data_IF_920353985427
#
_entry.id   IF_920353985427
#
_cell.length_a   1.000
_cell.length_b   1.000
_cell.length_c   1.000
_cell.angle_alpha   90.00
_cell.angle_beta   90.00
_cell.angle_gamma   90.00
#
_symmetry.space_group_name_H-M   'P 1'
#
loop_
_entity.id
_entity.type
_entity.pdbx_description
1 polymer ?
#
# COMPACT_ATOMS: atom_id res chain seq x y z
N UNK A 1 19.71 -6.80 -23.90
CA UNK A 1 18.57 -5.92 -22.49
C UNK A 1 17.32 -6.41 -22.12
N UNK A 2 16.65 -7.22 -23.23
CA UNK A 2 15.59 -7.87 -22.26
C UNK A 2 15.63 -8.31 -21.51
N UNK A 3 16.58 -9.45 -20.54
CA UNK A 3 16.96 -9.99 -19.21
C UNK A 3 17.31 -8.72 -18.24
N UNK A 4 17.67 -7.91 -18.28
CA UNK A 4 18.24 -6.70 -17.44
C UNK A 4 16.51 -6.19 -16.87
N UNK A 5 15.89 -6.18 -17.73
CA UNK A 5 14.53 -4.96 -17.52
C UNK A 5 13.70 -6.06 -16.92
N UNK A 6 13.44 -7.27 -16.88
CA UNK A 6 12.74 -8.23 -16.86
C UNK A 6 13.12 -8.59 -15.42
N UNK A 7 14.16 -8.67 -14.98
CA UNK A 7 14.97 -8.86 -13.73
C UNK A 7 14.25 -7.93 -12.75
N UNK A 8 14.72 -6.79 -13.13
CA UNK A 8 14.00 -5.07 -12.21
C UNK A 8 13.00 -4.88 -12.34
N UNK A 9 11.74 -5.73 -12.94
CA UNK A 9 10.10 -5.82 -13.14
C UNK A 9 10.16 -6.78 -11.53
N UNK A 10 10.84 -8.26 -11.71
CA UNK A 10 10.71 -8.64 -10.62
C UNK A 10 11.07 -7.93 -9.40
N UNK A 11 11.87 -7.66 -9.14
CA UNK A 11 12.83 -6.94 -8.03
C UNK A 11 11.69 -5.98 -7.84
N UNK A 12 11.49 -4.92 -8.13
CA UNK A 12 10.15 -3.95 -8.26
C UNK A 12 9.00 -4.60 -7.50
N UNK A 13 8.58 -5.74 -8.49
CA UNK A 13 7.74 -6.54 -7.96
C UNK A 13 7.64 -7.27 -5.92
N UNK A 14 8.71 -7.96 -6.15
CA UNK A 14 8.72 -8.25 -4.59
C UNK A 14 9.02 -7.37 -3.67
N UNK A 15 9.78 -6.62 -4.44
CA UNK A 15 9.94 -5.11 -3.48
C UNK A 15 8.88 -4.54 -2.58
N UNK A 16 7.71 -4.33 -3.76
CA UNK A 16 6.22 -3.73 -3.19
C UNK A 16 5.66 -4.59 -2.63
N UNK A 17 5.39 -6.03 -3.14
CA UNK A 17 4.42 -6.40 -2.48
C UNK A 17 4.62 -7.74 -1.26
N UNK A 18 6.32 -7.51 -1.12
CA UNK A 18 7.11 -8.38 0.13
C UNK A 18 7.11 -6.69 1.45
N UNK A 19 7.01 -5.74 0.43
CA UNK A 19 7.03 -4.42 1.80
C UNK A 19 5.52 -4.44 2.04
N UNK A 20 4.57 -4.65 1.71
CA UNK A 20 3.09 -4.76 2.00
C UNK A 20 3.08 -5.66 3.00
N UNK A 21 3.33 -6.83 2.45
CA UNK A 21 2.95 -7.65 3.68
C UNK A 21 3.90 -7.78 5.07
N UNK A 22 5.29 -7.78 4.78
CA UNK A 22 5.67 -7.18 6.13
C UNK A 22 5.58 -5.90 6.56
N UNK A 23 5.07 -4.99 6.55
CA UNK A 23 4.79 -3.86 6.94
C UNK A 23 3.50 -4.16 7.72
N UNK A 24 2.44 -4.63 6.84
CA UNK A 24 0.92 -5.16 7.26
C UNK A 24 1.16 -6.06 8.28
N UNK A 25 2.04 -7.39 8.32
CA UNK A 25 1.70 -8.66 8.73
C UNK A 25 2.97 -8.74 9.85
N UNK A 26 3.43 -8.10 10.02
CA UNK A 26 4.97 -8.46 10.78
C UNK A 26 5.22 -6.74 11.45
N UNK A 27 5.30 -5.76 11.02
CA UNK A 27 5.94 -4.55 11.44
C UNK A 27 4.54 -3.87 12.46
N UNK A 28 3.77 -3.97 11.82
CA UNK A 28 2.61 -3.96 12.69
C UNK A 28 1.75 -4.15 13.96
N UNK A 29 1.87 -5.49 13.68
CA UNK A 29 1.47 -6.36 15.60
C UNK A 29 2.61 -6.46 15.95
N UNK A 30 4.01 -6.40 15.58
CA UNK A 30 5.07 -6.18 17.07
C UNK A 30 5.16 -5.06 17.20
N UNK A 31 5.09 -3.85 16.46
CA UNK A 31 4.74 -2.40 16.97
C UNK A 31 4.26 -2.31 17.88
N UNK A 32 2.49 -3.07 17.61
CA UNK A 32 1.99 -2.58 18.95
C UNK A 32 1.78 -3.69 20.12
N UNK A 33 2.73 -4.98 19.84
CA UNK A 33 2.92 -6.04 20.72
C UNK A 33 4.41 -5.54 21.78
N UNK A 34 4.92 -4.88 21.28
CA UNK A 34 6.32 -4.07 21.92
C UNK A 34 6.81 -2.93 22.38
N UNK A 35 5.63 -1.66 21.77
CA UNK A 35 5.79 -0.61 22.07
C UNK A 35 4.35 -0.63 23.16
N UNK A 36 5.09 -0.03 24.78
CA UNK A 36 3.81 0.03 25.66
C UNK A 36 3.40 1.26 25.67
N UNK A 37 3.49 1.74 24.82
CA UNK A 37 2.43 3.29 24.12
C UNK A 37 2.01 2.53 22.63
N UNK A 38 0.49 2.83 22.49
CA UNK A 38 -0.36 2.34 21.35
C UNK A 38 -0.55 3.20 20.34
N UNK A 39 -0.21 5.10 21.32
CA UNK A 39 -0.07 5.90 20.27
C UNK A 39 0.87 6.16 19.86
N UNK A 40 2.26 5.99 20.04
CA UNK A 40 3.71 6.14 19.39
C UNK A 40 3.81 4.49 18.49
N UNK A 41 3.21 3.42 19.09
CA UNK A 41 3.42 2.32 17.94
C UNK A 41 2.43 2.89 16.73
N UNK A 42 1.05 3.63 16.57
CA UNK A 42 -0.05 3.85 15.83
C UNK A 42 0.78 5.18 15.19
N UNK A 43 1.87 5.51 15.28
CA UNK A 43 2.75 7.15 14.75
C UNK A 43 3.32 5.97 14.03
N UNK A 44 4.42 5.25 14.55
CA UNK A 44 5.05 4.67 13.95
C UNK A 44 4.82 3.96 12.87
N UNK A 45 3.80 3.40 12.61
CA UNK A 45 3.17 2.11 11.66
C UNK A 45 2.58 3.07 10.98
N UNK A 46 1.99 4.31 10.71
CA UNK A 46 1.78 5.13 10.24
C UNK A 46 2.41 5.40 8.74
N UNK A 47 3.95 5.76 9.27
CA UNK A 47 5.38 6.39 8.93
C UNK A 47 5.89 5.02 7.79
N UNK A 48 5.39 4.07 8.57
CA UNK A 48 5.93 2.87 7.97
C UNK A 48 5.04 2.60 6.50
N UNK A 49 4.10 2.56 6.79
CA UNK A 49 2.70 2.90 5.54
C UNK A 49 2.94 3.68 4.77
N UNK A 50 3.27 4.87 4.96
CA UNK A 50 3.64 6.29 4.25
C UNK A 50 4.46 5.52 3.14
N UNK A 51 5.70 5.26 3.37
CA UNK A 51 7.28 4.53 2.85
C UNK A 51 7.14 3.90 2.12
N UNK A 52 6.00 2.50 2.51
CA UNK A 52 5.97 1.55 1.60
C UNK A 52 4.86 1.93 0.43
N UNK A 53 4.16 2.71 1.04
CA UNK A 53 3.25 3.54 -0.05
C UNK A 53 3.76 4.44 -1.33
N UNK A 54 4.94 4.90 -0.47
CA UNK A 54 6.11 5.78 -1.67
C UNK A 54 6.93 4.76 -2.60
N UNK A 55 7.35 4.00 -1.75
CA UNK A 55 8.05 2.44 -2.47
C UNK A 55 6.91 1.95 -3.28
N UNK A 56 5.68 2.04 -3.13
CA UNK A 56 4.34 1.43 -3.93
C UNK A 56 4.21 2.28 -5.48
N UNK A 57 4.04 3.78 -5.06
CA UNK A 57 4.23 4.45 -5.65
C UNK A 57 4.93 4.60 -7.05
N UNK A 58 5.88 4.69 -6.58
CA UNK A 58 7.49 5.20 -7.65
C UNK A 58 7.57 3.48 -8.25
N UNK A 59 7.36 2.70 -7.67
CA UNK A 59 7.67 1.04 -8.39
C UNK A 59 6.51 0.35 -9.37
N UNK A 60 5.12 0.94 -8.94
CA UNK A 60 4.01 1.10 -9.77
C UNK A 60 4.38 1.77 -10.82
N UNK A 61 4.26 3.02 -10.63
CA UNK A 61 4.90 4.18 -11.69
C UNK A 61 5.76 3.24 -13.15
N UNK A 62 6.99 2.75 -12.92
CA UNK A 62 7.74 2.07 -12.85
C UNK A 62 7.56 0.48 -13.97
N UNK A 63 6.78 0.19 -12.86
CA UNK A 63 5.86 -1.35 -13.74
C UNK A 63 5.46 -0.37 -15.03
N UNK A 64 4.18 0.27 -14.70
CA UNK A 64 3.22 1.00 -16.10
C UNK A 64 4.45 1.50 -17.20
N UNK A 65 5.54 2.43 -16.80
CA UNK A 65 6.24 2.87 -18.27
C UNK A 65 7.02 1.68 -18.69
N UNK A 66 7.22 0.72 -17.89
CA UNK A 66 7.94 -0.96 -18.51
C UNK A 66 6.86 -1.74 -19.26
N UNK A 67 5.72 -1.42 -18.75
CA UNK A 67 4.79 -1.93 -19.31
C UNK A 67 4.21 -1.72 -20.93
N UNK A 68 4.09 -0.41 -20.56
CA UNK A 68 3.65 0.29 -22.08
C UNK A 68 5.16 0.68 -23.03
N UNK A 69 6.40 0.92 -22.78
CA UNK A 69 7.94 0.34 -23.43
C UNK A 69 7.72 -0.41 -24.09
N UNK A 70 7.09 -2.02 -23.58
CA UNK A 70 7.32 -3.32 -24.00
C UNK A 70 6.24 -3.48 -25.05
N UNK A 71 4.81 -3.01 -25.17
CA UNK A 71 3.63 -3.68 -26.07
C UNK A 71 2.56 -2.07 -26.44
N UNK A 72 3.80 -1.30 -26.32
CA UNK A 72 2.98 0.20 -26.84
C UNK A 72 1.85 0.38 -26.57
N UNK A 73 0.89 0.74 -27.34
CA UNK A 73 -0.58 1.04 -27.28
C UNK A 73 -1.04 -0.32 -26.66
N UNK A 74 -0.55 -1.57 -27.11
CA UNK A 74 -1.74 -3.04 -27.44
C UNK A 74 -1.74 -3.34 -25.72
N UNK A 75 -0.61 -2.51 -24.87
CA UNK A 75 -0.95 -3.09 -23.28
C UNK A 75 -2.07 -2.60 -22.52
N UNK A 76 -3.24 -1.81 -23.29
CA UNK A 76 -4.42 -1.52 -22.69
C UNK A 76 -5.19 -2.92 -23.21
N UNK A 77 -5.09 -3.23 -23.51
CA UNK A 77 -6.20 -4.68 -23.94
C UNK A 77 -5.57 -5.82 -22.70
N UNK A 78 -4.41 -5.56 -21.99
CA UNK A 78 -4.15 -6.43 -21.21
C UNK A 78 -4.49 -6.03 -19.45
N UNK A 79 -4.69 -7.32 -19.09
CA UNK A 79 -5.68 -7.05 -17.74
C UNK A 79 -4.56 -6.68 -16.93
N UNK A 80 -3.11 -6.71 -16.89
CA UNK A 80 -1.81 -6.83 -16.09
C UNK A 80 -2.02 -5.29 -16.19
N UNK A 81 -2.25 -4.64 -16.96
CA UNK A 81 -2.37 -3.00 -17.34
C UNK A 81 -3.05 -2.15 -16.24
N UNK A 82 -4.82 -2.68 -16.28
CA UNK A 82 -5.72 -1.97 -15.42
C UNK A 82 -5.16 -2.49 -13.83
N UNK A 83 -4.55 -3.91 -14.00
CA UNK A 83 -4.43 -4.03 -12.46
C UNK A 83 -3.25 -3.17 -11.79
N UNK A 84 -2.24 -2.85 -12.47
CA UNK A 84 -0.84 -1.65 -11.94
C UNK A 84 -1.71 -0.80 -11.66
N UNK A 85 -2.92 0.12 -12.78
CA UNK A 85 -3.25 1.37 -12.19
C UNK A 85 -3.95 0.88 -11.10
N UNK A 86 -4.95 -0.44 -11.13
CA UNK A 86 -5.85 -0.15 -9.95
C UNK A 86 -5.03 -0.08 -8.55
N UNK A 87 -3.76 -1.24 -8.86
CA UNK A 87 -3.17 -1.31 -7.26
C UNK A 87 -2.26 0.30 -6.69
N UNK A 88 -2.07 0.91 -8.16
CA UNK A 88 -1.63 2.08 -8.08
C UNK A 88 -2.30 3.39 -7.65
N UNK A 89 -3.46 3.02 -7.46
CA UNK A 89 -4.87 4.39 -7.14
C UNK A 89 -5.08 3.90 -5.98
N UNK A 90 -5.52 2.65 -5.08
CA UNK A 90 -5.51 1.99 -4.58
C UNK A 90 -4.44 2.62 -3.49
N UNK A 91 -3.49 2.53 -4.12
CA UNK A 91 -1.75 2.80 -2.79
C UNK A 91 -1.96 4.06 -2.96
N UNK A 92 -2.57 5.47 -3.43
CA UNK A 92 -2.31 6.69 -3.78
C UNK A 92 -3.52 6.93 -3.22
N UNK A 93 -4.97 6.35 -2.83
CA UNK A 93 -6.20 6.66 -2.04
C UNK A 93 -5.77 6.10 -0.59
N UNK A 94 -4.95 5.26 -0.45
CA UNK A 94 -4.25 4.72 0.78
C UNK A 94 -3.36 5.83 1.48
N UNK A 95 -2.28 6.34 0.64
CA UNK A 95 -1.22 7.24 1.04
C UNK A 95 -1.93 8.98 1.16
N UNK A 96 -2.68 9.32 0.06
CA UNK A 96 -3.12 10.91 0.53
C UNK A 96 -5.09 10.81 0.93
N UNK A 97 -5.48 9.63 0.93
CA UNK A 97 -6.68 10.03 1.50
C UNK A 97 -6.86 9.63 3.17
N UNK A 98 -6.60 7.98 3.37
CA UNK A 98 -7.07 7.49 4.28
C UNK A 98 -6.14 8.36 5.20
N UNK A 99 -4.41 7.95 5.44
CA UNK A 99 -3.16 8.68 5.94
C UNK A 99 -3.32 9.80 6.63
N UNK A 100 -3.88 11.24 5.46
CA UNK A 100 -4.28 12.31 6.27
C UNK A 100 -5.03 12.27 7.35
N UNK A 101 -6.09 11.88 7.15
CA UNK A 101 -7.81 11.56 7.58
C UNK A 101 -7.33 11.23 9.04
N UNK A 102 -6.85 10.40 8.98
CA UNK A 102 -6.05 9.88 10.19
C UNK A 102 -5.44 10.49 11.18
N UNK A 103 -4.51 11.05 10.42
CA UNK A 103 -3.37 12.10 11.39
C UNK A 103 -4.11 13.51 11.79
N UNK A 104 -5.38 13.95 10.78
CA UNK A 104 -5.91 15.06 11.05
C UNK A 104 -6.66 14.56 12.21
N UNK A 105 -7.70 13.10 12.40
CA UNK A 105 -8.69 12.86 13.32
C UNK A 105 -7.65 12.70 14.58
N UNK A 106 -6.34 12.20 14.96
CA UNK A 106 -5.33 12.15 16.00
C UNK A 106 -4.68 13.62 16.19
N UNK A 107 -4.88 14.67 15.45
CA UNK A 107 -4.77 16.15 15.78
C UNK A 107 -5.48 16.59 16.86
N UNK A 108 -7.07 16.53 16.48
CA UNK A 108 -7.94 16.87 16.67
C UNK A 108 -8.19 16.42 18.05
N UNK A 109 -7.86 15.24 18.50
CA UNK A 109 -7.75 14.51 19.53
C UNK A 109 -7.42 15.08 20.88
N UNK A 110 -6.67 16.24 20.02
CA UNK A 110 -5.10 16.53 21.47
C UNK A 110 -5.65 17.57 22.16
N UNK A 111 -6.69 18.32 21.89
CA UNK A 111 -6.94 19.37 22.81
C UNK A 111 -7.62 19.85 23.65
N UNK A 112 -8.48 18.07 24.07
CA UNK A 112 -9.77 17.97 24.93
C UNK A 112 -10.83 16.72 24.94
N UNK A 113 -10.51 16.33 26.35
CA UNK A 113 -11.08 14.61 26.56
C UNK A 113 -13.14 15.13 26.61
N UNK A 114 -13.68 15.50 25.69
CA UNK A 114 -15.20 16.27 25.02
C UNK A 114 -15.81 14.82 24.21
N UNK A 115 -15.47 13.96 23.97
CA UNK A 115 -16.30 12.90 23.03
C UNK A 115 -15.30 11.56 22.69
N UNK A 116 -14.94 10.96 23.81
CA UNK A 116 -13.76 9.82 23.92
C UNK A 116 -14.64 8.51 23.32
N UNK A 117 -16.05 8.33 22.71
CA UNK A 117 -16.86 7.32 21.88
C UNK A 117 -16.63 8.09 20.40
N UNK A 118 -17.34 8.63 20.37
CA UNK A 118 -17.38 8.89 18.92
C UNK A 118 -16.60 9.37 18.37
N UNK A 119 -15.23 9.62 18.65
CA UNK A 119 -13.57 9.69 18.43
C UNK A 119 -13.23 8.43 17.99
N UNK A 120 -13.35 7.25 18.78
CA UNK A 120 -12.88 5.85 19.06
C UNK A 120 -13.55 5.23 18.00
N UNK A 121 -14.87 5.41 17.64
CA UNK A 121 -15.97 4.73 16.57
C UNK A 121 -15.30 5.39 14.99
N UNK A 122 -14.98 6.98 14.85
CA UNK A 122 -14.83 7.10 13.42
C UNK A 122 -13.08 6.97 13.21
N UNK A 123 -11.97 6.73 14.19
CA UNK A 123 -11.28 6.10 14.01
C UNK A 123 -10.89 4.57 13.91
N UNK A 124 -11.70 3.67 14.66
CA UNK A 124 -11.64 2.50 14.48
C UNK A 124 -11.89 2.48 12.92
N UNK A 125 -13.52 3.42 12.04
CA UNK A 125 -14.32 3.10 11.10
C UNK A 125 -13.05 3.19 10.07
N UNK A 126 -12.45 4.22 10.34
CA UNK A 126 -11.36 4.69 9.39
C UNK A 126 -10.44 3.79 9.39
N UNK A 127 -9.93 2.62 10.62
CA UNK A 127 -9.01 2.13 10.63
C UNK A 127 -9.40 0.52 9.73
N UNK A 128 -10.83 -0.03 10.00
CA UNK A 128 -10.84 -0.71 9.18
C UNK A 128 -10.90 -0.88 7.94
N UNK A 129 -11.71 0.41 7.48
CA UNK A 129 -11.76 0.74 5.98
C UNK A 129 -10.19 0.89 5.44
N UNK A 130 -9.07 1.24 6.25
CA UNK A 130 -8.18 1.26 5.74
C UNK A 130 -6.97 -0.29 6.04
N UNK A 131 -7.80 -0.71 6.80
CA UNK A 131 -7.04 -2.48 7.07
C UNK A 131 -7.81 -3.08 5.63
N UNK A 132 -9.04 -3.14 4.72
CA UNK A 132 -9.74 -3.64 4.41
C UNK A 132 -8.79 -3.09 2.51
N UNK A 133 -8.65 -1.88 2.52
CA UNK A 133 -7.83 -1.64 1.52
C UNK A 133 -6.64 -1.68 1.10
N UNK A 134 -5.84 -2.07 2.14
CA UNK A 134 -4.56 -2.67 2.53
C UNK A 134 -4.80 -4.21 2.00
N UNK A 135 -5.73 -4.88 2.70
CA UNK A 135 -5.94 -6.32 2.79
C UNK A 135 -5.77 -6.68 1.03
N UNK A 136 -6.92 -5.45 -0.06
CA UNK A 136 -7.29 -5.91 -1.21
C UNK A 136 -5.78 -5.77 -1.89
N UNK A 137 -5.40 -4.76 -1.55
CA UNK A 137 -3.67 -4.07 -2.44
C UNK A 137 -3.19 -4.92 -2.36
N UNK A 138 -2.95 -5.76 -0.98
CA UNK A 138 -1.72 -6.85 -0.57
C UNK A 138 -2.39 -8.37 -2.00
N UNK A 139 -3.27 -8.52 -1.48
CA UNK A 139 -4.20 -9.55 -2.42
C UNK A 139 -4.03 -9.47 -3.67
N UNK A 140 -4.14 -8.55 -4.39
CA UNK A 140 -4.11 -7.99 -5.79
C UNK A 140 -2.76 -7.83 -6.39
N UNK A 141 -1.62 -7.38 -5.03
CA UNK A 141 -0.34 -7.64 -5.61
C UNK A 141 0.23 -9.05 -5.29
N UNK A 142 -0.62 -9.77 -4.70
CA UNK A 142 -0.06 -11.25 -5.05
C UNK A 142 -0.38 -12.30 -6.00
N UNK A 143 -2.08 -11.80 -6.45
CA UNK A 143 -2.45 -12.05 -7.40
C UNK A 143 -1.36 -11.72 -8.67
N UNK A 144 -1.08 -10.79 -8.59
CA UNK A 144 0.02 -9.79 -10.09
C UNK A 144 1.15 -10.56 -9.93
N UNK A 145 1.60 -10.95 -9.20
CA UNK A 145 3.23 -11.81 -8.79
C UNK A 145 3.02 -12.81 -9.43
N UNK A 146 1.98 -14.00 -8.89
CA UNK A 146 1.16 -15.16 -9.61
C UNK A 146 0.88 -15.25 -10.97
N UNK A 147 0.67 -13.78 -11.54
CA UNK A 147 -0.45 -13.81 -12.70
C UNK A 147 1.12 -13.19 -13.69
N UNK A 148 1.98 -12.23 -13.48
CA UNK A 148 2.97 -11.42 -13.99
C UNK A 148 3.87 -13.12 -14.40
N UNK A 149 3.93 -13.66 -13.63
CA UNK A 149 4.55 -14.85 -14.50
C UNK A 149 4.46 -15.80 -15.21
N UNK A 150 2.92 -15.92 -15.59
CA UNK A 150 2.26 -16.64 -16.56
C UNK A 150 2.06 -15.72 -17.21
N UNK A 151 1.93 -13.94 -17.76
CA UNK A 151 1.98 -13.28 -18.84
C UNK A 151 2.77 -13.22 -19.33
N UNK A 152 4.02 -12.92 -19.15
CA UNK A 152 5.59 -12.57 -19.21
C UNK A 152 6.19 -13.93 -20.21
N UNK A 153 5.53 -14.98 -20.29
CA UNK A 153 5.43 -16.05 -21.48
C UNK A 153 4.66 -15.51 -22.65
#
# INVERSE_FOLDING_TARGET
MRTLSEVLYRWVLALWVGGLCAIGYLAAPTLFSSVGDPQLAGMVAGKLFALVGWIGLGGGAYLLVFLIGRWGVAVIKRGVFWLVILLLLLTAAGLFGIQPIMAQLKAEALPGYVMDSAFRDRFAAWHGISSVVYLVETLLGLWLVAWGERGLR
#
